data_IF_186599846396
#
_entry.id   IF_186599846396
#
_cell.length_a   1.000
_cell.length_b   1.000
_cell.length_c   1.000
_cell.angle_alpha   90.00
_cell.angle_beta   90.00
_cell.angle_gamma   90.00
#
_symmetry.space_group_name_H-M   'P 1'
#
loop_
_entity.id
_entity.type
_entity.pdbx_description
1 polymer ?
#
# COMPACT_ATOMS: atom_id res chain seq x y z
N UNK A 1 -0.32 8.34 -9.75
CA UNK A 1 -0.06 9.54 -9.30
C UNK A 1 -0.11 9.12 -7.76
N UNK A 2 0.39 10.15 -6.63
CA UNK A 2 0.13 10.22 -5.43
C UNK A 2 -0.54 11.16 -4.80
N UNK A 3 -1.15 11.46 -3.58
CA UNK A 3 -1.91 12.43 -2.87
C UNK A 3 -1.93 12.00 -1.21
N UNK A 4 -1.08 13.06 -0.99
CA UNK A 4 -0.81 13.34 0.75
C UNK A 4 -1.35 13.92 1.45
N UNK A 5 -2.64 13.66 1.63
CA UNK A 5 -3.51 14.84 2.97
C UNK A 5 -2.34 14.43 4.14
N UNK A 6 -1.75 14.00 4.41
CA UNK A 6 -1.30 13.79 5.84
C UNK A 6 0.18 13.25 5.36
N UNK A 7 1.69 13.39 6.08
CA UNK A 7 2.54 13.04 5.93
C UNK A 7 3.20 12.58 7.36
N UNK A 8 4.15 11.87 7.24
CA UNK A 8 4.33 11.64 8.36
C UNK A 8 3.84 9.96 9.21
N UNK A 9 4.84 9.33 9.85
CA UNK A 9 4.52 8.01 10.32
C UNK A 9 4.97 7.71 11.63
N UNK A 10 4.42 6.58 12.53
CA UNK A 10 5.24 5.80 13.38
C UNK A 10 5.23 4.05 13.17
N UNK A 11 6.37 3.40 13.66
CA UNK A 11 6.87 2.27 12.96
C UNK A 11 5.87 1.73 14.07
N UNK A 12 4.93 0.42 13.24
CA UNK A 12 4.50 -0.50 14.01
C UNK A 12 4.53 -1.86 13.65
N UNK A 13 5.37 -2.39 12.56
CA UNK A 13 6.05 -3.64 11.93
C UNK A 13 7.04 -3.83 11.63
N UNK A 14 7.66 -4.89 11.51
CA UNK A 14 8.97 -5.37 10.99
C UNK A 14 9.26 -4.53 9.54
N UNK A 15 8.22 -4.60 8.65
CA UNK A 15 8.02 -3.93 7.45
C UNK A 15 8.43 -2.53 7.83
N UNK A 16 7.96 -1.51 8.72
CA UNK A 16 8.27 -0.19 8.67
C UNK A 16 9.90 -0.10 9.19
N UNK A 17 10.64 -0.97 9.08
CA UNK A 17 12.10 -1.09 9.59
C UNK A 17 13.25 0.35 9.23
N UNK A 18 12.96 -0.59 7.52
CA UNK A 18 13.76 0.54 6.50
C UNK A 18 12.34 1.44 6.01
N UNK A 19 11.82 2.04 6.07
CA UNK A 19 10.58 2.93 5.80
C UNK A 19 11.51 4.28 4.56
N UNK A 20 11.37 4.04 3.29
CA UNK A 20 10.99 4.88 2.16
C UNK A 20 10.99 6.21 2.69
N UNK A 21 9.62 6.05 2.85
CA UNK A 21 8.97 7.79 3.40
C UNK A 21 9.71 8.86 4.68
N UNK A 22 10.05 7.56 5.52
CA UNK A 22 11.09 8.33 6.95
C UNK A 22 12.32 9.21 5.84
N UNK A 23 12.89 8.11 5.22
CA UNK A 23 14.35 8.48 4.38
C UNK A 23 14.03 9.83 3.05
N UNK A 24 12.65 9.49 2.74
CA UNK A 24 12.25 10.59 1.69
C UNK A 24 11.86 12.15 2.74
N UNK A 25 11.28 11.62 3.86
CA UNK A 25 10.99 12.95 4.66
C UNK A 25 11.82 13.74 5.14
N UNK A 26 13.09 13.20 5.50
CA UNK A 26 14.12 13.91 6.48
C UNK A 26 14.69 14.66 4.86
N UNK A 27 14.78 13.88 3.74
CA UNK A 27 15.42 14.91 2.87
C UNK A 27 14.53 16.12 2.45
N UNK A 28 13.31 15.96 2.11
CA UNK A 28 12.56 17.04 1.73
C UNK A 28 12.39 17.83 3.28
N UNK A 29 12.80 17.29 4.10
CA UNK A 29 13.17 18.84 5.47
C UNK A 29 14.02 19.66 4.99
N UNK A 30 15.28 19.03 4.94
CA UNK A 30 16.43 19.29 4.78
C UNK A 30 16.34 20.37 3.23
N UNK A 31 15.29 20.27 2.36
CA UNK A 31 14.96 20.85 1.35
C UNK A 31 14.37 22.49 1.65
N UNK A 32 13.85 22.35 2.94
CA UNK A 32 12.78 23.23 3.07
C UNK A 32 11.39 23.00 2.80
N UNK A 33 10.96 22.03 2.17
CA UNK A 33 9.71 21.35 1.17
C UNK A 33 8.48 21.74 2.33
N UNK A 34 7.85 22.25 1.97
CA UNK A 34 6.58 22.66 2.87
C UNK A 34 5.71 21.41 3.01
N UNK A 35 5.26 21.35 4.12
CA UNK A 35 4.99 20.09 4.59
C UNK A 35 5.51 18.84 5.44
N UNK A 36 6.77 19.38 5.26
CA UNK A 36 7.90 18.89 5.77
C UNK A 36 8.87 19.08 6.92
N UNK A 37 8.14 19.95 7.41
CA UNK A 37 9.14 21.22 8.60
C UNK A 37 9.57 20.42 10.08
N UNK A 38 8.16 19.25 10.47
CA UNK A 38 8.54 18.34 11.08
C UNK A 38 9.62 17.28 10.82
N UNK A 39 9.77 17.35 9.43
CA UNK A 39 10.18 15.81 9.06
C UNK A 39 9.74 15.02 8.91
N UNK A 40 9.69 13.51 9.86
CA UNK A 40 8.46 12.57 9.73
C UNK A 40 7.53 12.19 10.88
N UNK A 41 7.66 13.24 11.39
CA UNK A 41 6.63 14.22 12.43
C UNK A 41 5.00 13.70 11.51
N UNK A 42 4.10 13.19 12.21
CA UNK A 42 2.49 13.11 11.50
C UNK A 42 2.26 14.85 12.00
N UNK A 43 1.61 14.60 10.08
CA UNK A 43 1.50 16.25 10.12
C UNK A 43 0.13 16.56 8.90
N UNK A 44 -1.44 16.82 9.42
CA UNK A 44 -2.59 17.20 8.90
C UNK A 44 -2.05 18.06 7.98
N UNK A 45 -2.19 17.60 6.44
CA UNK A 45 -2.17 19.06 5.53
C UNK A 45 -3.29 19.26 4.85
N UNK A 46 -4.57 20.20 5.90
CA UNK A 46 -5.87 20.56 5.14
C UNK A 46 -5.96 21.28 3.61
N UNK A 47 -4.83 21.93 3.28
CA UNK A 47 -4.69 22.74 2.19
C UNK A 47 -4.41 21.41 1.01
N UNK A 48 -4.42 20.31 1.14
CA UNK A 48 -4.20 19.72 0.05
C UNK A 48 -5.79 17.95 -0.19
N UNK A 49 -6.23 18.54 0.96
CA UNK A 49 -7.53 18.01 0.57
C UNK A 49 -8.35 17.49 -0.62
N UNK A 50 -8.77 18.59 -1.07
CA UNK A 50 -8.88 19.22 -2.32
C UNK A 50 -7.96 19.55 -3.58
N UNK A 51 -6.93 18.42 -3.66
CA UNK A 51 -5.76 18.57 -4.90
C UNK A 51 -6.57 17.40 -6.00
N UNK A 52 -7.20 16.67 -5.34
CA UNK A 52 -7.49 15.66 -6.12
C UNK A 52 -8.92 16.02 -7.40
N UNK A 53 -9.39 17.44 -6.72
CA UNK A 53 -10.83 18.14 -7.05
C UNK A 53 -10.30 18.76 -8.58
N UNK A 54 -8.68 19.30 -8.78
CA UNK A 54 -8.58 20.47 -9.25
C UNK A 54 -8.13 19.11 -10.88
N UNK A 55 -7.64 17.97 -10.60
CA UNK A 55 -7.61 17.67 -11.98
C UNK A 55 -8.87 16.61 -12.35
N UNK A 56 -9.13 16.87 -13.77
CA UNK A 56 -10.34 16.69 -14.98
C UNK A 56 -10.03 15.50 -15.36
N UNK A 57 -8.77 14.73 -15.51
CA UNK A 57 -8.28 13.57 -16.52
C UNK A 57 -8.52 12.69 -15.73
N UNK A 58 -9.24 11.90 -15.76
CA UNK A 58 -8.86 10.52 -14.78
C UNK A 58 -7.66 9.65 -14.16
N UNK A 59 -7.44 9.97 -13.15
CA UNK A 59 -6.11 9.22 -12.57
C UNK A 59 -6.36 7.94 -11.85
N UNK A 60 -5.48 7.08 -11.16
CA UNK A 60 -4.83 6.16 -10.37
C UNK A 60 -4.58 6.93 -8.80
N UNK A 61 -4.78 7.70 -7.87
CA UNK A 61 -3.89 7.96 -6.68
C UNK A 61 -3.59 7.13 -6.23
N UNK A 62 -2.13 6.90 -5.34
CA UNK A 62 -1.96 6.08 -4.46
C UNK A 62 -1.57 6.99 -3.23
N UNK A 63 -2.50 6.57 -2.27
CA UNK A 63 -3.26 7.74 -1.50
C UNK A 63 -2.14 7.50 -0.07
N UNK A 64 -1.69 8.82 0.35
CA UNK A 64 -0.84 8.78 1.52
C UNK A 64 0.49 7.53 1.48
N UNK A 65 1.18 7.90 0.56
CA UNK A 65 2.70 7.31 0.56
C UNK A 65 3.75 7.60 1.13
N UNK A 66 3.47 9.23 1.59
CA UNK A 66 4.31 8.99 2.61
C UNK A 66 4.12 9.13 4.36
N UNK A 67 2.56 8.44 4.66
CA UNK A 67 2.01 8.45 5.90
C UNK A 67 1.50 7.15 5.86
N UNK A 68 0.39 7.02 7.05
CA UNK A 68 -0.80 5.89 6.86
C UNK A 68 -2.09 6.70 7.05
N UNK A 69 -3.03 6.58 6.55
CA UNK A 69 -4.30 7.49 6.82
C UNK A 69 -4.97 6.85 7.94
N UNK A 70 -4.53 5.76 8.48
CA UNK A 70 -5.40 4.98 10.10
C UNK A 70 -4.42 5.33 10.77
N UNK A 71 -3.69 6.14 10.67
CA UNK A 71 -2.62 6.37 11.89
C UNK A 71 -3.92 6.71 13.31
N UNK A 72 -2.60 6.26 14.53
CA UNK A 72 -3.66 6.69 15.76
C UNK A 72 -4.17 8.10 15.91
N UNK A 73 -2.97 8.99 16.13
CA UNK A 73 -3.32 10.40 16.06
C UNK A 73 -3.90 10.74 14.96
N UNK A 74 -4.56 10.29 13.92
CA UNK A 74 -5.45 10.86 12.72
C UNK A 74 -6.89 11.04 13.43
N UNK A 75 -7.54 12.12 13.52
CA UNK A 75 -8.82 11.96 14.02
C UNK A 75 -9.42 11.39 13.18
N UNK A 76 -10.89 10.31 12.98
CA UNK A 76 -12.37 10.11 12.58
C UNK A 76 -12.78 10.97 11.71
N UNK A 77 -12.64 12.22 11.90
CA UNK A 77 -13.30 13.52 11.08
C UNK A 77 -12.47 13.82 10.26
N UNK A 78 -10.95 13.89 10.26
CA UNK A 78 -9.99 14.31 9.06
C UNK A 78 -10.13 13.13 8.07
N UNK A 79 -10.41 11.61 8.42
CA UNK A 79 -10.21 10.60 7.49
C UNK A 79 -12.17 10.97 6.58
N UNK A 80 -13.22 11.09 7.56
CA UNK A 80 -14.43 11.95 6.50
C UNK A 80 -14.23 12.83 5.77
N UNK A 81 -13.25 14.24 6.04
CA UNK A 81 -12.94 14.87 4.69
C UNK A 81 -12.25 14.26 3.75
N UNK A 82 -11.12 13.47 3.99
CA UNK A 82 -10.52 12.38 2.98
C UNK A 82 -11.68 11.80 1.90
N UNK A 83 -12.34 11.20 2.63
CA UNK A 83 -13.32 10.50 2.11
C UNK A 83 -14.24 11.04 1.54
N UNK A 84 -14.93 12.42 1.97
CA UNK A 84 -15.29 13.32 0.70
C UNK A 84 -14.68 13.61 -0.41
N UNK A 85 -13.48 13.71 -0.23
CA UNK A 85 -12.98 14.24 -1.46
C UNK A 85 -12.89 13.35 -2.69
N UNK A 86 -12.08 11.93 -2.09
CA UNK A 86 -12.66 11.00 -2.84
C UNK A 86 -14.04 10.60 -3.57
N UNK A 87 -15.39 10.44 -2.69
CA UNK A 87 -16.57 10.96 -3.17
C UNK A 87 -16.96 12.08 -4.49
N UNK A 88 -16.45 12.71 -4.23
CA UNK A 88 -16.53 14.25 -4.49
C UNK A 88 -15.72 14.13 -6.13
N UNK A 89 -14.33 13.29 -6.19
CA UNK A 89 -13.21 13.39 -7.54
C UNK A 89 -14.00 11.80 -8.18
N UNK A 90 -14.85 11.41 -8.02
CA UNK A 90 -15.52 10.10 -8.46
C UNK A 90 -15.24 9.50 -9.64
N UNK A 91 -14.68 10.77 -10.56
CA UNK A 91 -14.25 9.80 -11.81
C UNK A 91 -12.40 9.46 -11.95
N UNK A 92 -11.72 9.71 -10.79
CA UNK A 92 -10.39 8.79 -10.41
C UNK A 92 -10.37 7.65 -9.71
N UNK A 93 -9.68 6.89 -9.57
CA UNK A 93 -9.61 5.51 -8.42
C UNK A 93 -8.65 5.86 -7.39
N UNK A 94 -9.03 5.87 -6.11
CA UNK A 94 -7.90 5.75 -5.35
C UNK A 94 -7.69 4.64 -4.33
N UNK A 95 -6.27 3.95 -4.26
CA UNK A 95 -5.41 3.39 -3.81
C UNK A 95 -5.23 3.29 -2.48
N UNK A 96 -5.72 3.38 -1.07
CA UNK A 96 -5.44 3.28 -0.12
C UNK A 96 -5.23 2.06 0.79
N UNK A 97 -3.58 2.46 1.20
CA UNK A 97 -2.54 1.10 1.89
C UNK A 97 -2.38 1.59 3.37
N UNK A 98 -2.84 0.61 4.27
CA UNK A 98 -2.59 0.99 5.81
C UNK A 98 -1.97 -0.37 6.17
N UNK A 99 -1.05 -0.25 6.90
CA UNK A 99 -0.68 -1.37 8.33
C UNK A 99 -1.27 -1.58 9.37
N UNK A 100 -2.71 -0.43 9.64
CA UNK A 100 -3.43 -0.54 10.56
C UNK A 100 -4.91 -0.96 10.32
N UNK A 101 -5.00 -2.35 10.34
CA UNK A 101 -6.26 -2.45 9.86
C UNK A 101 -7.92 -2.70 10.47
N UNK A 102 -7.20 -2.65 11.53
CA UNK A 102 -8.04 -2.82 12.89
C UNK A 102 -8.76 -1.47 12.77
N UNK A 103 -7.93 -0.32 12.65
CA UNK A 103 -8.68 0.41 12.95
C UNK A 103 -8.88 1.37 11.38
N UNK A 104 -8.40 0.55 9.62
CA UNK A 104 -9.59 0.72 8.94
C UNK A 104 -10.51 0.40 9.37
N UNK A 105 -11.18 -1.09 9.66
CA UNK A 105 -11.96 -1.93 10.00
C UNK A 105 -13.27 -0.83 11.25
N UNK A 106 -12.43 -0.32 11.99
CA UNK A 106 -13.36 0.81 12.81
C UNK A 106 -14.16 1.85 12.25
N UNK A 107 -13.19 2.14 11.46
CA UNK A 107 -13.57 3.89 10.97
C UNK A 107 -14.65 3.18 10.01
N UNK A 108 -14.81 1.75 9.15
CA UNK A 108 -16.16 1.45 7.87
C UNK A 108 -16.68 0.92 8.93
N UNK A 109 -17.04 0.62 10.27
CA UNK A 109 -17.66 0.00 11.02
C UNK A 109 -19.25 0.41 10.51
N UNK A 110 -20.17 0.00 10.00
CA UNK A 110 -21.84 0.08 9.42
C UNK A 110 -21.41 1.34 8.41
N UNK A 111 -20.46 1.47 7.32
CA UNK A 111 -20.10 2.54 6.39
C UNK A 111 -20.13 1.70 5.21
N UNK A 112 -20.47 2.13 3.94
CA UNK A 112 -19.87 1.45 2.81
C UNK A 112 -18.69 2.29 2.05
N UNK A 113 -17.45 1.51 2.00
CA UNK A 113 -16.48 2.41 0.86
C UNK A 113 -17.23 3.03 -0.31
N UNK A 114 -16.41 4.32 -0.83
CA UNK A 114 -16.87 4.49 -2.53
C UNK A 114 -16.12 3.67 -3.17
N UNK A 115 -17.41 3.77 -4.40
CA UNK A 115 -16.68 2.60 -4.96
C UNK A 115 -15.50 3.01 -5.96
N UNK A 116 -14.95 4.26 -5.57
CA UNK A 116 -13.65 4.25 -6.43
C UNK A 116 -12.11 4.44 -5.45
N UNK A 117 -12.67 4.08 -4.37
CA UNK A 117 -11.74 3.53 -3.26
C UNK A 117 -11.47 2.13 -3.10
N UNK A 118 -9.97 2.09 -3.62
CA UNK A 118 -9.77 0.67 -2.86
C UNK A 118 -8.54 0.47 -2.30
N UNK A 119 -9.28 -0.44 -1.33
CA UNK A 119 -8.61 -0.73 0.13
C UNK A 119 -7.95 -1.62 0.40
N UNK A 120 -7.01 -1.42 0.75
CA UNK A 120 -5.89 -2.69 1.40
C UNK A 120 -4.94 -2.02 2.08
N UNK A 121 -4.31 -3.48 2.67
CA UNK A 121 -3.19 -3.96 3.93
C UNK A 121 -1.89 -4.41 3.46
N UNK A 122 -1.12 -4.33 4.44
CA UNK A 122 0.34 -4.52 3.75
C UNK A 122 0.28 -6.08 4.61
N UNK A 123 0.85 -6.97 4.16
CA UNK A 123 1.11 -8.24 4.39
C UNK A 123 2.93 -8.62 4.36
N UNK A 124 3.32 -8.06 4.93
CA UNK A 124 4.77 -8.12 4.81
C UNK A 124 5.87 -9.99 5.46
N UNK A 125 4.65 -10.04 6.64
CA UNK A 125 4.83 -11.52 7.37
C UNK A 125 3.67 -12.13 8.37
N UNK A 126 4.14 -13.08 8.61
CA UNK A 126 3.12 -14.02 9.04
C UNK A 126 2.23 -13.73 10.80
N UNK A 127 3.06 -12.87 11.29
CA UNK A 127 2.91 -12.48 12.67
C UNK A 127 1.82 -11.15 12.58
N UNK A 128 2.65 -10.07 11.57
CA UNK A 128 1.87 -8.94 11.62
C UNK A 128 0.90 -8.48 10.70
N UNK A 129 1.76 -9.38 9.14
CA UNK A 129 0.56 -8.78 8.13
C UNK A 129 -0.49 -9.75 7.94
N UNK A 130 -0.60 -11.25 8.28
CA UNK A 130 -1.73 -11.93 7.88
C UNK A 130 -2.86 -11.80 8.80
N UNK A 131 -2.93 -11.46 9.78
CA UNK A 131 -4.14 -10.98 10.64
C UNK A 131 -4.85 -9.87 9.68
N UNK A 132 -3.99 -9.05 9.68
CA UNK A 132 -4.57 -7.48 8.75
C UNK A 132 -5.73 -8.23 7.76
N UNK A 133 -5.65 -9.06 6.81
CA UNK A 133 -6.15 -9.86 5.66
C UNK A 133 -7.67 -9.61 6.37
N UNK A 134 -7.94 -10.48 7.76
CA UNK A 134 -9.51 -11.06 8.57
C UNK A 134 -9.91 -9.58 9.05
N UNK A 135 -9.04 -7.89 9.66
CA UNK A 135 -9.73 -7.22 9.20
C UNK A 135 -10.44 -6.69 8.20
N UNK A 136 -9.70 -6.46 7.16
CA UNK A 136 -9.74 -6.02 5.88
C UNK A 136 -11.06 -6.43 5.19
N UNK A 137 -11.60 -8.03 5.73
CA UNK A 137 -12.67 -8.60 4.83
C UNK A 137 -13.83 -7.86 5.44
N UNK A 138 -13.60 -7.82 6.68
CA UNK A 138 -14.99 -7.05 7.48
C UNK A 138 -15.31 -5.53 6.85
N UNK A 139 -14.43 -5.28 6.16
CA UNK A 139 -14.74 -3.61 5.07
C UNK A 139 -15.69 -3.95 4.26
N UNK A 140 -16.73 -3.27 4.19
CA UNK A 140 -17.15 -3.21 1.98
C UNK A 140 -16.75 -2.06 1.43
N UNK A 141 -16.04 -2.80 0.23
CA UNK A 141 -15.88 -2.32 -0.47
C UNK A 141 -15.43 -2.92 -1.80
N UNK A 142 -15.31 -1.74 -2.79
CA UNK A 142 -15.54 -2.78 -4.17
C UNK A 142 -14.06 -3.40 -4.79
N UNK A 143 -12.96 -2.94 -4.28
CA UNK A 143 -11.87 -3.63 -4.12
C UNK A 143 -11.00 -3.71 -2.92
N UNK A 144 -11.01 -4.94 -2.83
CA UNK A 144 -9.62 -5.16 -1.70
C UNK A 144 -8.78 -6.05 -1.40
N UNK A 145 -7.38 -5.43 -1.20
CA UNK A 145 -6.16 -5.43 -2.07
C UNK A 145 -5.34 -5.74 -0.71
N UNK A 146 -3.79 -6.97 -0.94
CA UNK A 146 -2.91 -6.94 -0.50
C UNK A 146 -1.91 -6.34 -0.74
N UNK A 147 -0.86 -5.95 0.06
CA UNK A 147 0.26 -4.94 -0.53
C UNK A 147 1.56 -6.18 0.26
N UNK A 148 1.62 -7.11 -0.03
CA UNK A 148 2.70 -7.94 0.26
C UNK A 148 4.05 -7.62 0.22
N UNK A 149 4.69 -6.57 0.62
CA UNK A 149 5.20 -5.58 0.41
C UNK A 149 6.00 -4.98 1.83
N UNK A 150 7.36 -4.83 2.11
CA UNK A 150 8.28 -6.26 1.54
C UNK A 150 7.81 -7.53 1.97
N UNK A 151 8.10 -8.22 1.04
CA UNK A 151 7.80 -10.03 1.14
C UNK A 151 9.26 -10.13 2.36
N UNK A 152 9.02 -10.53 3.49
CA UNK A 152 9.88 -10.71 4.72
C UNK A 152 10.22 -12.39 4.72
N UNK A 153 9.10 -13.21 5.18
CA UNK A 153 9.04 -14.36 4.46
C UNK A 153 8.62 -15.17 3.87
N UNK A 154 8.48 -16.40 3.90
CA UNK A 154 7.32 -17.44 3.43
C UNK A 154 5.88 -17.27 4.37
N UNK A 155 4.76 -16.43 3.72
CA UNK A 155 3.70 -16.86 4.46
C UNK A 155 2.87 -17.70 4.53
N UNK A 156 2.96 -19.14 4.07
CA UNK A 156 2.42 -20.36 4.18
C UNK A 156 1.15 -20.24 3.24
N UNK A 157 0.02 -20.79 3.55
CA UNK A 157 -1.23 -21.16 3.35
C UNK A 157 -1.75 -19.44 3.88
N UNK A 158 -2.33 -18.84 2.30
CA UNK A 158 -3.33 -17.82 2.68
C UNK A 158 -4.59 -17.89 2.32
N UNK A 159 -5.50 -17.16 3.15
CA UNK A 159 -6.92 -17.65 2.60
C UNK A 159 -7.17 -15.84 1.87
N UNK A 160 -7.29 -16.18 0.41
CA UNK A 160 -7.69 -14.84 -0.07
C UNK A 160 -9.27 -14.72 -0.83
N UNK A 161 -10.08 -14.98 0.02
CA UNK A 161 -11.58 -15.17 0.08
C UNK A 161 -12.03 -13.60 0.24
N UNK A 162 -12.45 -13.07 -0.92
CA UNK A 162 -13.13 -11.40 -0.96
C UNK A 162 -11.93 -10.61 -1.14
N UNK A 163 -10.53 -10.90 -1.59
CA UNK A 163 -9.19 -10.24 -2.10
C UNK A 163 -9.57 -10.48 -3.62
N UNK A 164 -8.94 -9.13 -3.85
CA UNK A 164 -9.22 -8.96 -5.30
C UNK A 164 -8.37 -8.66 -5.96
N UNK A 165 -7.04 -8.83 -5.41
CA UNK A 165 -5.79 -8.25 -5.81
C UNK A 165 -4.77 -8.14 -5.16
N UNK A 166 -3.24 -8.94 -5.32
CA UNK A 166 -2.25 -9.23 -4.33
C UNK A 166 -1.47 -8.49 -5.01
N UNK A 167 -0.42 -7.53 -4.54
CA UNK A 167 0.66 -7.15 -5.03
C UNK A 167 1.88 -7.46 -4.02
N UNK A 168 3.23 -8.20 -4.94
CA UNK A 168 4.25 -8.81 -4.09
C UNK A 168 5.22 -7.76 -4.43
N UNK A 169 6.25 -7.46 -3.92
CA UNK A 169 7.75 -6.91 -4.00
C UNK A 169 8.29 -7.01 -2.93
N UNK A 170 9.70 -6.82 -3.38
CA UNK A 170 11.12 -6.92 -2.16
C UNK A 170 11.27 -5.55 -2.04
N UNK A 171 11.80 -5.95 -0.71
CA UNK A 171 12.09 -4.07 0.14
C UNK A 171 13.42 -3.39 -0.67
N UNK A 172 13.43 -1.84 -0.80
CA UNK A 172 14.04 -1.52 -1.90
C UNK A 172 15.41 -0.68 -0.77
N UNK A 173 16.60 -0.33 -1.26
CA UNK A 173 17.32 0.40 -0.39
C UNK A 173 18.76 0.30 -0.09
N UNK A 174 19.25 1.00 0.68
CA UNK A 174 20.98 0.37 0.74
C UNK A 174 20.63 -0.77 2.35
N UNK A 175 19.76 -0.55 2.88
CA UNK A 175 19.42 -1.96 3.78
C UNK A 175 18.46 -2.80 3.34
N UNK A 176 18.22 -2.70 2.11
CA UNK A 176 17.03 -4.32 1.53
C UNK A 176 17.37 -5.59 3.19
N UNK A 177 16.48 -6.30 3.27
CA UNK A 177 16.42 -7.58 3.21
C UNK A 177 15.93 -8.85 2.51
N UNK A 178 16.89 -9.47 1.62
CA UNK A 178 16.60 -10.33 0.56
C UNK A 178 14.94 -10.96 0.65
N UNK A 179 14.68 -11.16 -0.31
CA UNK A 179 13.42 -12.19 -0.55
C UNK A 179 13.68 -13.30 -1.15
N UNK A 180 12.95 -14.11 -1.14
CA UNK A 180 12.94 -15.37 -1.46
C UNK A 180 12.20 -15.63 -3.06
N UNK A 181 12.82 -16.42 -4.28
CA UNK A 181 11.94 -16.44 -5.23
C UNK A 181 10.71 -17.75 -5.07
N UNK A 182 11.14 -18.83 -3.94
CA UNK A 182 10.12 -19.36 -3.57
C UNK A 182 8.82 -18.52 -2.94
N UNK A 183 8.97 -17.87 -2.05
CA UNK A 183 8.27 -17.10 -1.25
C UNK A 183 6.91 -16.21 -2.15
N UNK A 184 7.65 -16.01 -3.47
CA UNK A 184 7.17 -14.94 -4.62
C UNK A 184 6.30 -16.13 -5.14
N UNK A 185 7.05 -16.95 -5.82
CA UNK A 185 6.11 -18.49 -6.57
C UNK A 185 4.73 -18.75 -5.62
N UNK A 186 5.12 -18.97 -4.29
CA UNK A 186 4.45 -20.11 -3.33
C UNK A 186 3.07 -18.95 -3.01
N UNK A 187 3.22 -17.33 -3.08
CA UNK A 187 1.97 -16.16 -3.52
C UNK A 187 1.64 -16.26 -4.24
N UNK A 188 2.31 -16.39 -5.84
CA UNK A 188 1.27 -16.20 -7.13
C UNK A 188 0.78 -17.69 -7.41
N UNK A 189 1.33 -18.79 -6.87
CA UNK A 189 0.52 -19.95 -7.18
C UNK A 189 -0.86 -20.15 -6.51
N UNK A 190 -0.99 -19.91 -5.59
CA UNK A 190 -2.09 -19.40 -4.42
C UNK A 190 -3.15 -18.59 -5.22
N UNK A 191 -2.35 -16.97 -5.79
CA UNK A 191 -3.56 -16.03 -6.11
C UNK A 191 -4.38 -16.45 -7.61
N UNK A 192 -3.16 -17.78 -8.58
CA UNK A 192 -3.68 -18.64 -9.49
C UNK A 192 -5.10 -19.48 -9.32
N UNK A 193 -4.82 -20.28 -8.09
CA UNK A 193 -5.44 -21.40 -7.21
C UNK A 193 -6.65 -21.14 -7.08
N UNK A 194 -6.79 -19.38 -6.57
CA UNK A 194 -8.07 -18.89 -6.09
C UNK A 194 -8.70 -18.11 -6.53
N UNK A 195 -8.42 -17.49 -8.24
CA UNK A 195 -8.96 -17.02 -9.26
C UNK A 195 -8.38 -15.29 -8.35
N UNK A 196 -7.54 -14.81 -7.68
CA UNK A 196 -6.76 -13.46 -7.37
C UNK A 196 -6.11 -12.84 -8.49
N UNK A 197 -5.98 -11.49 -8.87
CA UNK A 197 -5.08 -10.77 -9.89
C UNK A 197 -4.05 -10.81 -9.14
N UNK A 198 -2.85 -11.07 -9.54
CA UNK A 198 -1.47 -11.08 -9.06
C UNK A 198 -0.86 -10.04 -9.84
N UNK A 199 -0.12 -9.28 -8.87
CA UNK A 199 1.15 -8.00 -9.58
C UNK A 199 1.99 -8.43 -8.60
N UNK A 200 3.35 -8.67 -9.86
CA UNK A 200 5.04 -8.61 -9.29
C UNK A 200 5.43 -7.35 -9.70
N UNK A 201 5.67 -6.34 -8.62
CA UNK A 201 6.01 -5.29 -8.54
C UNK A 201 7.60 -5.52 -8.75
N UNK A 202 8.49 -5.66 -7.96
CA UNK A 202 9.64 -6.02 -8.16
C UNK A 202 10.68 -6.93 -7.38
N UNK A 203 11.41 -7.24 -8.25
CA UNK A 203 12.14 -7.79 -6.65
C UNK A 203 13.23 -6.71 -5.55
N UNK A 204 13.31 -5.47 -5.74
CA UNK A 204 13.76 -5.04 -4.83
C UNK A 204 15.62 -4.75 -4.99
N UNK A 205 16.33 -4.66 -3.99
CA UNK A 205 17.47 -4.54 -3.68
C UNK A 205 18.36 -5.58 -3.73
N UNK A 206 17.63 -6.81 -4.07
CA UNK A 206 17.72 -8.17 -3.90
C UNK A 206 17.82 -9.20 -5.41
N UNK A 207 18.41 -9.76 -5.91
CA UNK A 207 17.47 -10.62 -7.43
C UNK A 207 17.36 -11.44 -7.06
N UNK A 208 16.54 -12.23 -8.09
CA UNK A 208 16.18 -13.68 -7.92
C UNK A 208 17.18 -14.83 -7.66
N UNK A 209 18.53 -14.46 -7.92
CA UNK A 209 19.99 -14.93 -7.95
C UNK A 209 20.48 -14.61 -6.51
N UNK A 210 19.81 -14.03 -5.57
CA UNK A 210 20.49 -14.24 -3.83
C UNK A 210 21.75 -12.46 -4.17
N UNK A 211 21.68 -11.85 -5.55
CA UNK A 211 22.59 -10.78 -5.55
C UNK A 211 22.47 -9.71 -5.03
N UNK A 212 22.87 -9.19 -4.41
CA UNK A 212 22.80 -7.44 -4.45
C UNK A 212 22.83 -6.71 -5.43
N UNK A 213 22.16 -5.74 -6.08
CA UNK A 213 22.05 -4.72 -7.02
C UNK A 213 21.19 -4.02 -6.88
N UNK A 214 21.37 -2.56 -7.58
CA UNK A 214 20.23 -1.35 -7.41
C UNK A 214 19.02 -1.94 -8.54
N UNK A 215 17.92 -2.00 -7.84
CA UNK A 215 16.48 -2.18 -7.85
C UNK A 215 15.85 -2.08 -9.82
N UNK A 216 16.68 -1.34 -10.41
CA UNK A 216 16.24 -1.32 -11.80
C UNK A 216 17.19 -2.54 -12.60
N UNK A 217 18.21 -2.98 -11.94
CA UNK A 217 18.49 -4.41 -12.44
C UNK A 217 18.33 -5.24 -12.29
N UNK A 218 17.95 -5.44 -11.03
CA UNK A 218 17.08 -7.01 -10.18
C UNK A 218 15.99 -6.61 -11.44
N UNK A 219 15.27 -5.96 -11.79
CA UNK A 219 14.05 -5.85 -12.51
C UNK A 219 12.88 -6.60 -11.87
N UNK A 220 11.49 -6.95 -12.69
CA UNK A 220 10.18 -7.29 -12.01
C UNK A 220 9.92 -8.84 -12.75
N UNK A 221 10.91 -9.39 -12.83
CA UNK A 221 10.35 -10.96 -14.09
C UNK A 221 10.27 -11.91 -12.94
N UNK A 222 9.57 -12.39 -12.85
CA UNK A 222 9.34 -14.03 -12.06
C UNK A 222 8.90 -15.51 -13.29
N UNK A 223 10.61 -16.14 -13.20
CA UNK A 223 10.86 -16.96 -14.24
C UNK A 223 10.56 -16.47 -15.52
N UNK A 224 11.01 -15.57 -15.76
CA UNK A 224 11.00 -14.91 -17.34
C UNK A 224 10.07 -14.36 -17.21
N UNK A 225 8.67 -14.61 -17.08
CA UNK A 225 7.91 -13.48 -17.47
C UNK A 225 7.37 -12.22 -16.39
N UNK A 226 6.78 -11.60 -16.67
CA UNK A 226 5.87 -10.44 -15.95
C UNK A 226 4.52 -10.68 -15.51
N UNK A 227 4.30 -9.84 -14.39
CA UNK A 227 2.91 -9.85 -14.12
C UNK A 227 2.36 -8.82 -13.39
N UNK A 228 1.50 -8.38 -14.23
CA UNK A 228 0.99 -6.95 -14.50
C UNK A 228 -0.71 -7.02 -14.27
N UNK A 229 -1.34 -8.22 -13.72
CA UNK A 229 -2.71 -8.07 -13.51
C UNK A 229 -3.28 -6.95 -12.29
N UNK A 230 -4.24 -6.81 -12.73
CA UNK A 230 -5.38 -5.75 -12.35
C UNK A 230 -6.65 -6.24 -11.79
N UNK A 231 -7.00 -5.64 -10.55
CA UNK A 231 -8.22 -6.11 -10.15
C UNK A 231 -9.79 -6.20 -11.39
N UNK A 232 -10.29 -7.48 -11.47
CA UNK A 232 -11.40 -7.56 -12.43
C UNK A 232 -12.58 -7.17 -12.49
N UNK A 233 -13.42 -6.69 -13.49
CA UNK A 233 -14.74 -5.81 -13.34
C UNK A 233 -14.05 -4.10 -12.81
N UNK A 234 -13.06 -4.02 -12.61
CA UNK A 234 -13.11 -2.46 -12.76
C UNK A 234 -12.77 -1.67 -13.80
N UNK A 235 -13.16 -0.23 -13.80
CA UNK A 235 -12.90 0.31 -15.09
C UNK A 235 -12.03 1.10 -14.28
N UNK A 236 -10.23 1.28 -15.33
CA UNK A 236 -10.08 2.63 -15.06
C UNK A 236 -9.77 3.66 -15.60
#
# INVERSE_FOLDING_TARGET
>A
MTWNPTVGCTKISPGCKHCYAEVMAERLQAMGTPGYERGFKLQLLENRLEDPLGRKKPTVYFVNSMSDLFHEDIPFEFIDKVFATIRAAHWHTFQILTKRADRLAAYFKGKVAPPNAWLGVSVEDRKYGLPRIDDLRTVDATVRFLSVEPLLEDLGIIDLTDIHWVIVGGESGPKARPMKPEWVEAVQVQCEEQDVAFFFKQWGGWGADGKRRAKKHNGRQLRGRTYDEMPRGVNL
#
